data_IF_155889777763
#
_entry.id   IF_155889777763
#
_cell.length_a   1.000
_cell.length_b   1.000
_cell.length_c   1.000
_cell.angle_alpha   90.00
_cell.angle_beta   90.00
_cell.angle_gamma   90.00
#
_symmetry.space_group_name_H-M   'P 1'
#
loop_
_entity.id
_entity.type
_entity.pdbx_description
1 polymer ?
#
# COMPACT_ATOMS: atom_id res chain seq x y z
N UNK A 1 9.86 19.60 42.84
CA UNK A 1 10.03 19.38 41.55
C UNK A 1 10.01 18.20 40.97
N UNK A 2 8.64 18.04 40.26
CA UNK A 2 8.43 16.94 39.49
C UNK A 2 9.06 16.69 38.16
N UNK A 3 9.65 15.92 38.23
CA UNK A 3 10.35 15.70 36.85
C UNK A 3 9.62 15.03 36.05
N UNK A 4 8.91 15.61 34.74
CA UNK A 4 8.17 14.68 33.63
C UNK A 4 9.07 14.08 33.19
N UNK A 5 8.67 12.12 32.87
CA UNK A 5 9.33 11.96 32.36
C UNK A 5 9.17 12.08 30.66
N UNK A 6 10.05 12.14 30.00
CA UNK A 6 10.33 12.41 28.60
C UNK A 6 9.70 10.66 27.69
N UNK A 7 8.23 10.80 27.79
CA UNK A 7 8.01 9.42 27.17
C UNK A 7 8.72 9.44 25.43
N UNK A 8 9.62 8.86 25.43
CA UNK A 8 10.17 8.62 23.97
C UNK A 8 9.32 7.17 23.41
N UNK A 9 8.85 8.30 22.07
CA UNK A 9 7.76 7.98 20.87
C UNK A 9 8.58 6.42 20.80
N UNK A 10 7.87 5.64 20.44
CA UNK A 10 8.32 4.49 19.64
C UNK A 10 8.20 4.79 18.22
N UNK A 11 9.39 4.05 17.56
CA UNK A 11 9.47 4.55 16.32
C UNK A 11 8.31 4.36 15.01
N UNK A 12 7.22 3.16 15.39
CA UNK A 12 6.48 3.08 14.67
C UNK A 12 5.13 3.63 14.81
N UNK A 13 5.15 4.63 16.17
CA UNK A 13 4.42 5.64 16.45
C UNK A 13 4.58 7.04 15.67
N UNK A 14 5.84 7.20 15.57
CA UNK A 14 6.40 8.31 14.70
C UNK A 14 6.22 8.28 13.48
N UNK A 15 6.53 6.69 12.86
CA UNK A 15 6.29 6.66 11.37
C UNK A 15 4.52 6.46 10.91
N UNK A 16 3.74 6.36 11.77
CA UNK A 16 2.19 6.30 11.78
C UNK A 16 1.62 7.30 11.89
N UNK A 17 2.13 8.51 12.65
CA UNK A 17 2.07 10.20 12.51
C UNK A 17 2.22 11.08 11.82
N UNK A 18 3.23 10.86 11.11
CA UNK A 18 3.59 11.32 9.70
C UNK A 18 3.18 10.63 8.51
N UNK A 19 2.91 9.02 8.39
CA UNK A 19 1.81 8.77 7.72
C UNK A 19 0.41 9.24 7.47
N UNK A 20 -0.15 9.74 8.46
CA UNK A 20 -1.14 10.72 9.05
C UNK A 20 -1.26 12.23 8.35
N UNK A 21 0.14 12.37 8.13
CA UNK A 21 0.01 14.37 7.94
C UNK A 21 0.53 13.87 6.86
N UNK A 22 0.99 13.08 6.05
CA UNK A 22 1.66 13.20 4.47
C UNK A 22 0.74 12.04 3.69
N UNK A 23 -0.12 11.96 3.71
CA UNK A 23 -0.88 10.99 2.90
C UNK A 23 -0.54 11.53 1.25
N UNK A 24 -0.06 11.03 0.61
CA UNK A 24 -0.03 11.66 -0.60
C UNK A 24 -0.42 10.89 -1.95
N UNK A 25 -1.14 11.34 -3.13
CA UNK A 25 -1.03 10.41 -4.54
C UNK A 25 -0.90 11.42 -5.14
N UNK A 26 -0.10 10.91 -6.63
CA UNK A 26 0.60 11.56 -7.46
C UNK A 26 -0.83 10.69 -8.55
N UNK A 27 -1.55 11.74 -9.55
CA UNK A 27 -1.26 12.07 -10.85
C UNK A 27 -2.24 12.78 -10.73
N UNK A 28 -1.77 14.45 -11.52
CA UNK A 28 -1.65 16.04 -11.70
C UNK A 28 -1.18 16.57 -10.61
N UNK A 29 -0.02 17.68 -11.05
CA UNK A 29 0.70 18.71 -10.40
C UNK A 29 0.31 18.87 -8.82
N UNK A 30 -0.92 18.38 -8.34
CA UNK A 30 -1.23 18.78 -6.92
C UNK A 30 -1.40 17.48 -6.24
N UNK A 31 -1.07 17.35 -4.48
CA UNK A 31 -1.91 16.41 -3.74
C UNK A 31 -2.90 15.85 -3.86
N UNK A 32 -3.29 15.00 -3.56
CA UNK A 32 -4.46 14.46 -3.90
C UNK A 32 -5.04 14.00 -2.15
N UNK A 33 -6.12 15.23 -1.55
CA UNK A 33 -5.90 14.87 -0.02
C UNK A 33 -6.90 13.43 0.39
N UNK A 34 -7.59 13.04 -0.44
CA UNK A 34 -8.96 12.22 -0.13
C UNK A 34 -7.85 11.24 0.72
N UNK A 35 -8.15 10.61 1.82
CA UNK A 35 -7.85 9.53 2.21
C UNK A 35 -8.69 8.23 2.04
N UNK A 36 -7.80 7.45 2.40
CA UNK A 36 -7.92 5.57 2.04
C UNK A 36 -9.19 5.50 2.66
N UNK A 37 -10.09 4.57 2.22
CA UNK A 37 -11.55 4.32 2.45
C UNK A 37 -11.20 3.30 3.88
N UNK A 38 -12.62 3.92 4.97
CA UNK A 38 -12.23 2.90 6.07
C UNK A 38 -11.82 1.33 6.01
N UNK A 39 -11.45 0.99 7.03
CA UNK A 39 -10.99 -0.35 6.92
C UNK A 39 -12.86 -1.14 6.94
N UNK A 40 -13.22 -0.46 8.08
CA UNK A 40 -14.70 -1.66 8.32
C UNK A 40 -15.11 -1.24 7.79
N UNK A 41 -15.78 -0.34 7.16
CA UNK A 41 -16.21 0.00 5.90
C UNK A 41 -16.28 -0.65 4.47
N UNK A 42 -14.57 -1.23 4.31
CA UNK A 42 -14.14 -1.98 3.20
C UNK A 42 -14.50 -3.30 3.86
N UNK A 43 -14.22 -4.14 4.54
CA UNK A 43 -14.46 -5.34 5.06
C UNK A 43 -15.98 -5.41 4.85
N UNK A 44 -17.15 -4.68 5.36
CA UNK A 44 -18.34 -5.05 5.17
C UNK A 44 -19.08 -4.76 4.17
N UNK A 45 -18.44 -4.12 2.52
CA UNK A 45 -18.46 -4.09 1.61
C UNK A 45 -17.82 -5.36 0.48
N UNK A 46 -17.06 -5.83 1.31
CA UNK A 46 -16.42 -7.25 0.54
C UNK A 46 -16.95 -8.00 0.73
N UNK A 47 -17.69 -8.79 2.32
CA UNK A 47 -17.90 -9.17 2.92
C UNK A 47 -19.77 -9.41 1.77
N UNK A 48 -20.29 -8.32 1.69
CA UNK A 48 -21.67 -7.95 0.99
C UNK A 48 -21.63 -8.73 -0.34
N UNK A 49 -20.39 -8.29 -0.88
CA UNK A 49 -20.22 -8.46 -2.36
C UNK A 49 -20.42 -10.37 -2.74
N UNK A 50 -19.82 -10.93 -1.83
CA UNK A 50 -19.53 -12.68 -1.14
C UNK A 50 -20.72 -13.25 -0.73
N UNK A 51 -21.67 -12.88 0.07
CA UNK A 51 -23.10 -12.83 0.19
C UNK A 51 -24.09 -12.48 -0.89
N UNK A 52 -23.78 -11.26 -1.67
CA UNK A 52 -24.66 -11.34 -2.63
C UNK A 52 -24.35 -12.54 -3.69
N UNK A 53 -23.05 -12.91 -4.12
CA UNK A 53 -22.84 -14.11 -5.33
C UNK A 53 -23.28 -15.38 -4.70
N UNK A 54 -22.90 -16.17 -3.35
CA UNK A 54 -23.48 -17.10 -2.72
C UNK A 54 -24.72 -17.09 -2.72
N UNK A 55 -25.58 -16.33 -1.93
CA UNK A 55 -27.03 -16.20 -1.82
C UNK A 55 -27.68 -16.21 -3.08
N UNK A 56 -27.28 -15.63 -4.21
CA UNK A 56 -28.06 -15.81 -4.95
C UNK A 56 -28.09 -16.68 -6.71
N UNK A 57 -27.13 -17.22 -6.16
CA UNK A 57 -26.48 -18.82 -7.09
C UNK A 57 -26.41 -19.79 -6.38
N UNK A 58 -26.51 -20.05 -5.56
CA UNK A 58 -26.88 -21.49 -4.42
C UNK A 58 -28.17 -21.82 -4.43
N UNK A 59 -28.17 -23.21 -4.74
CA UNK A 59 -29.29 -24.18 -4.74
C UNK A 59 -29.88 -23.71 -6.38
N UNK A 60 -29.17 -23.10 -7.03
CA UNK A 60 -29.88 -22.49 -8.69
C UNK A 60 -29.19 -23.52 -9.23
N UNK A 61 -28.98 -23.61 -10.78
CA UNK A 61 -28.26 -24.35 -11.93
C UNK A 61 -26.96 -23.48 -12.24
N UNK A 62 -26.51 -22.38 -11.45
CA UNK A 62 -25.72 -21.53 -11.46
C UNK A 62 -24.69 -22.04 -10.53
N UNK A 63 -24.70 -22.61 -9.15
CA UNK A 63 -23.87 -22.94 -8.61
C UNK A 63 -22.53 -23.88 -8.70
N UNK A 64 -22.33 -24.52 -9.90
CA UNK A 64 -21.67 -24.90 -10.20
C UNK A 64 -20.88 -24.07 -10.75
N UNK A 65 -20.69 -22.55 -10.48
CA UNK A 65 -19.94 -21.53 -11.67
C UNK A 65 -19.46 -20.63 -10.21
N UNK A 66 -20.02 -21.34 -9.02
CA UNK A 66 -19.59 -19.89 -7.95
C UNK A 66 -18.04 -19.71 -7.17
N UNK A 67 -18.21 -21.62 -7.73
CA UNK A 67 -16.13 -21.30 -7.04
C UNK A 67 -15.60 -20.44 -8.08
N UNK A 68 -15.50 -21.16 -9.13
CA UNK A 68 -14.99 -19.91 -10.05
C UNK A 68 -15.30 -18.35 -9.88
N UNK A 69 -16.08 -18.09 -9.68
CA UNK A 69 -16.64 -16.37 -9.45
C UNK A 69 -16.06 -15.81 -8.43
N UNK A 70 -16.47 -16.46 -6.88
CA UNK A 70 -15.48 -16.63 -6.00
C UNK A 70 -14.09 -16.01 -6.08
N UNK A 71 -13.56 -17.24 -6.81
CA UNK A 71 -12.17 -16.91 -6.44
C UNK A 71 -11.64 -15.84 -7.63
N UNK A 72 -12.38 -15.56 -8.64
CA UNK A 72 -12.20 -14.75 -9.88
C UNK A 72 -12.33 -13.34 -9.23
N UNK A 73 -13.36 -13.00 -8.16
CA UNK A 73 -13.45 -11.81 -6.87
C UNK A 73 -12.34 -11.98 -6.29
N UNK A 74 -11.43 -12.39 -5.58
CA UNK A 74 -10.51 -12.67 -4.84
C UNK A 74 -9.15 -11.98 -5.46
N UNK A 75 -9.11 -13.03 -6.79
CA UNK A 75 -8.18 -12.26 -8.14
C UNK A 75 -7.96 -11.00 -8.83
N UNK A 76 -10.00 -10.48 -8.51
CA UNK A 76 -9.58 -8.97 -9.07
C UNK A 76 -8.55 -8.00 -7.96
N UNK A 77 -8.65 -8.37 -7.08
CA UNK A 77 -8.53 -7.62 -5.80
C UNK A 77 -6.37 -7.46 -5.80
N UNK A 78 -6.05 -9.54 -5.67
CA UNK A 78 -4.86 -9.65 -6.37
C UNK A 78 -3.98 -9.08 -7.34
N UNK A 79 -4.44 -9.36 -8.80
CA UNK A 79 -3.96 -8.54 -9.76
C UNK A 79 -4.00 -6.49 -9.50
N UNK A 80 -4.41 -6.35 -8.77
CA UNK A 80 -4.42 -4.90 -8.85
C UNK A 80 -3.17 -4.68 -7.71
N UNK A 81 -2.89 -5.37 -6.71
CA UNK A 81 -1.86 -5.14 -6.15
C UNK A 81 -0.76 -6.09 -7.08
N UNK A 82 -1.14 -6.36 -7.18
CA UNK A 82 0.50 -6.76 -8.34
C UNK A 82 1.04 -5.65 -9.09
N UNK A 83 -0.25 -5.24 -9.86
CA UNK A 83 0.29 -4.43 -11.02
C UNK A 83 0.79 -3.00 -10.10
N UNK A 84 0.51 -2.63 -8.82
CA UNK A 84 0.66 -1.99 -8.29
C UNK A 84 2.01 -1.42 -7.57
N UNK A 85 1.87 -3.17 -7.64
CA UNK A 85 3.82 -3.27 -6.90
C UNK A 85 4.78 -3.55 -7.45
N UNK A 86 4.23 -3.64 -9.19
CA UNK A 86 5.32 -3.12 -10.61
C UNK A 86 5.61 -1.94 -10.25
N UNK A 87 4.83 -1.38 -10.86
CA UNK A 87 4.98 0.07 -10.47
C UNK A 87 5.61 1.04 -9.23
N UNK A 88 5.30 0.52 -8.18
CA UNK A 88 6.71 1.25 -6.45
C UNK A 88 7.50 0.38 -7.13
N UNK A 89 7.98 -0.88 -7.70
CA UNK A 89 9.38 -1.65 -8.12
C UNK A 89 10.07 -0.34 -9.01
N UNK A 90 9.36 0.28 -10.06
CA UNK A 90 9.72 1.12 -11.42
C UNK A 90 10.08 2.50 -10.09
N UNK A 91 9.35 3.19 -9.75
CA UNK A 91 9.33 4.35 -8.26
C UNK A 91 10.79 4.14 -7.82
N UNK A 92 10.56 2.61 -7.11
CA UNK A 92 12.15 2.31 -6.04
C UNK A 92 13.09 2.74 -7.33
N UNK A 93 12.90 2.32 -8.52
CA UNK A 93 14.74 1.99 -9.27
C UNK A 93 14.66 3.71 -9.87
N UNK A 94 13.74 4.60 -9.69
CA UNK A 94 13.54 5.56 -10.54
C UNK A 94 14.09 6.64 -9.33
N UNK A 95 13.61 6.18 -7.83
CA UNK A 95 14.69 6.93 -6.84
C UNK A 95 16.37 6.47 -6.71
N UNK A 96 16.43 5.31 -6.44
CA UNK A 96 17.83 5.01 -6.81
C UNK A 96 18.54 5.58 -8.06
N UNK A 97 18.62 6.04 -8.84
CA UNK A 97 18.92 6.40 -10.12
C UNK A 97 18.76 8.31 -9.68
N UNK A 98 17.85 8.90 -8.97
CA UNK A 98 17.53 10.57 -8.82
C UNK A 98 19.21 10.18 -7.90
N UNK A 99 18.85 9.49 -6.60
CA UNK A 99 20.40 9.65 -5.78
C UNK A 99 20.98 9.74 -5.90
N UNK A 100 21.65 8.79 -7.17
CA UNK A 100 23.00 8.68 -7.65
C UNK A 100 23.31 9.54 -8.43
N UNK A 101 21.94 10.51 -8.88
CA UNK A 101 22.67 11.83 -9.82
C UNK A 101 22.34 12.78 -9.55
N UNK A 102 22.56 13.62 -7.84
CA UNK A 102 22.14 14.36 -7.30
C UNK A 102 23.31 15.09 -7.39
N UNK A 103 23.35 16.24 -7.78
CA UNK A 103 24.61 17.60 -8.15
C UNK A 103 24.47 18.15 -6.98
N UNK A 104 23.70 18.61 -6.19
CA UNK A 104 23.73 19.52 -5.45
C UNK A 104 21.99 20.34 -5.36
N UNK A 105 21.60 20.41 -6.81
CA UNK A 105 20.58 21.43 -7.37
C UNK A 105 19.40 20.92 -6.42
N UNK A 106 18.47 22.49 -6.45
CA UNK A 106 17.41 22.22 -6.02
C UNK A 106 16.31 21.41 -7.20
N UNK A 107 16.28 21.55 -8.40
CA UNK A 107 15.73 21.11 -9.47
C UNK A 107 15.94 19.56 -8.85
N UNK A 108 17.37 18.52 -9.21
CA UNK A 108 17.40 17.16 -8.60
C UNK A 108 17.02 17.23 -7.36
N UNK A 109 16.93 17.75 -6.11
CA UNK A 109 16.28 17.61 -4.86
C UNK A 109 15.32 17.94 -4.73
N UNK A 110 14.28 18.09 -5.55
CA UNK A 110 12.82 18.02 -5.80
C UNK A 110 12.64 17.30 -6.66
N UNK A 111 12.84 16.83 -7.27
CA UNK A 111 12.21 15.65 -8.63
C UNK A 111 12.77 14.30 -7.38
N UNK A 112 13.32 13.80 -6.60
CA UNK A 112 13.47 12.99 -5.67
C UNK A 112 12.75 13.36 -4.93
N UNK A 113 12.13 14.40 -3.95
CA UNK A 113 10.85 14.64 -3.20
C UNK A 113 10.24 13.87 -4.02
N UNK A 114 9.35 14.08 -5.01
CA UNK A 114 8.61 13.93 -5.85
C UNK A 114 8.41 12.43 -6.27
N UNK A 115 9.15 11.81 -6.46
CA UNK A 115 9.33 10.33 -6.06
C UNK A 115 9.32 9.83 -5.24
N UNK A 116 9.80 9.95 -4.05
CA UNK A 116 9.82 9.29 -2.76
C UNK A 116 8.05 9.44 -2.16
N UNK A 117 7.80 10.71 -2.65
CA UNK A 117 6.12 10.72 -2.32
C UNK A 117 5.29 10.10 -3.45
N UNK A 118 5.43 10.23 -4.76
CA UNK A 118 4.89 8.49 -5.58
C UNK A 118 4.65 7.40 -4.68
N UNK A 119 6.17 7.07 -4.39
CA UNK A 119 6.70 6.12 -3.91
C UNK A 119 5.54 5.37 -2.32
N UNK A 120 5.16 6.67 -1.86
CA UNK A 120 4.70 6.01 -0.83
C UNK A 120 3.24 6.53 -0.91
N UNK A 121 2.38 6.78 -1.80
CA UNK A 121 1.36 6.67 -2.16
C UNK A 121 1.01 5.07 -2.69
N UNK A 122 1.82 4.61 -4.08
CA UNK A 122 2.10 3.03 -4.58
C UNK A 122 2.73 1.98 -3.40
N UNK A 123 3.08 2.30 -2.51
CA UNK A 123 3.14 1.65 -0.73
C UNK A 123 1.51 1.91 -0.32
N UNK A 124 1.19 2.58 0.07
CA UNK A 124 -0.52 2.95 0.78
C UNK A 124 -1.07 2.05 -0.58
N UNK A 125 -1.37 2.17 -1.63
CA UNK A 125 -2.14 1.60 -2.62
C UNK A 125 -1.88 0.05 -2.48
N UNK A 126 -0.79 -0.53 -2.69
CA UNK A 126 -0.38 -1.68 -3.07
C UNK A 126 -1.20 -2.38 -1.28
N UNK A 127 -0.73 -1.87 -0.08
CA UNK A 127 -1.00 -2.61 0.58
C UNK A 127 -2.91 -2.52 1.31
N UNK A 128 -3.00 -1.61 0.64
CA UNK A 128 -4.76 -1.77 0.94
C UNK A 128 -4.89 -2.45 -0.36
N UNK A 129 -5.07 -2.96 -1.01
CA UNK A 129 -5.22 -3.81 -2.35
C UNK A 129 -4.58 -5.27 -1.64
N UNK A 130 -3.82 -5.53 -0.94
CA UNK A 130 -2.92 -6.87 -0.27
C UNK A 130 -3.96 -7.16 0.95
N UNK A 131 -4.37 -5.54 1.73
CA UNK A 131 -5.34 -6.55 2.81
C UNK A 131 -6.79 -7.10 2.29
N UNK A 132 -7.49 -6.14 0.81
CA UNK A 132 -8.68 -6.92 0.24
C UNK A 132 -8.43 -7.63 -0.32
N UNK A 133 -7.62 -8.45 -0.77
CA UNK A 133 -7.26 -9.62 -1.16
C UNK A 133 -7.42 -10.62 -0.11
N UNK A 134 -6.22 -10.35 1.08
CA UNK A 134 -6.38 -11.29 2.25
C UNK A 134 -7.78 -11.58 2.51
N UNK A 135 -8.59 -10.45 2.68
CA UNK A 135 -10.06 -10.78 3.31
C UNK A 135 -10.96 -11.63 2.04
N UNK A 136 -10.97 -10.94 1.16
CA UNK A 136 -11.62 -11.62 -0.14
C UNK A 136 -11.08 -13.42 0.35
N UNK A 137 -9.75 -13.85 0.58
CA UNK A 137 -9.39 -15.07 0.03
C UNK A 137 -9.70 -16.23 2.16
N UNK A 138 -10.30 -14.84 2.97
CA UNK A 138 -11.20 -15.79 3.95
C UNK A 138 -11.99 -15.78 3.87
N UNK A 139 -13.23 -14.96 3.30
CA UNK A 139 -14.53 -15.17 2.94
C UNK A 139 -14.52 -16.39 1.93
N UNK A 140 -13.86 -16.47 0.71
CA UNK A 140 -13.57 -17.71 -0.17
C UNK A 140 -13.65 -18.93 0.91
N UNK A 141 -12.75 -18.75 1.20
CA UNK A 141 -12.28 -20.41 2.35
C UNK A 141 -13.38 -20.33 3.56
N UNK A 142 -14.51 -19.13 3.96
CA UNK A 142 -15.35 -19.61 4.63
C UNK A 142 -16.48 -20.32 3.78
N UNK A 143 -16.83 -19.94 2.77
CA UNK A 143 -18.01 -20.14 1.76
C UNK A 143 -17.65 -21.19 0.72
N UNK A 144 -16.63 -21.90 0.96
CA UNK A 144 -16.13 -22.97 0.05
C UNK A 144 -15.22 -23.81 0.83
N UNK A 145 -14.86 -23.98 2.21
CA UNK A 145 -13.99 -25.05 3.10
C UNK A 145 -12.74 -25.16 1.93
N UNK A 146 -12.14 -24.71 1.11
CA UNK A 146 -10.46 -24.65 0.10
C UNK A 146 -10.11 -23.24 0.55
N UNK A 147 -9.00 -23.47 0.37
CA UNK A 147 -7.73 -22.05 0.65
C UNK A 147 -7.68 -21.61 -0.94
N UNK A 148 -7.81 -20.52 -0.90
CA UNK A 148 -7.94 -19.58 -2.04
C UNK A 148 -6.36 -19.30 -2.69
N UNK A 149 -6.12 -19.80 -3.69
CA UNK A 149 -4.58 -19.78 -4.05
C UNK A 149 -4.74 -19.00 -5.75
N UNK A 150 -3.54 -18.02 -5.56
CA UNK A 150 -3.52 -17.83 -6.94
C UNK A 150 -3.21 -18.67 -8.33
N UNK A 151 -3.94 -18.79 -9.38
CA UNK A 151 -3.31 -19.72 -10.20
C UNK A 151 -2.06 -19.69 -11.07
N UNK A 152 -1.16 -18.02 -11.12
CA UNK A 152 -0.26 -18.12 -11.48
C UNK A 152 0.67 -16.53 -10.11
N UNK A 153 1.85 -16.31 -9.99
CA UNK A 153 2.12 -15.53 -9.32
C UNK A 153 2.41 -15.94 -7.54
N UNK A 154 2.69 -14.80 -6.63
CA UNK A 154 3.29 -15.41 -5.33
C UNK A 154 2.26 -14.81 -4.14
N UNK A 155 1.71 -15.52 -3.47
CA UNK A 155 0.96 -15.25 -2.63
C UNK A 155 1.62 -14.38 -1.32
N UNK A 156 2.39 -13.34 -1.69
CA UNK A 156 2.76 -12.82 -0.66
C UNK A 156 2.53 -11.39 0.02
N UNK A 157 2.72 -11.02 1.05
CA UNK A 157 2.31 -9.57 1.82
C UNK A 157 3.45 -8.96 2.07
N UNK A 158 3.56 -7.76 1.81
CA UNK A 158 4.59 -6.91 1.96
C UNK A 158 4.49 -5.85 3.03
N UNK A 159 4.15 -5.87 4.04
CA UNK A 159 3.61 -5.07 5.20
C UNK A 159 4.68 -3.76 5.45
N UNK A 160 6.36 -3.77 5.25
CA UNK A 160 6.96 -2.98 5.49
C UNK A 160 7.39 -2.06 4.27
N UNK A 161 7.79 -0.85 4.63
CA UNK A 161 8.40 0.45 4.31
C UNK A 161 9.86 -0.38 3.20
N UNK A 162 9.76 0.17 2.62
CA UNK A 162 10.65 -0.72 1.31
C UNK A 162 12.56 0.14 1.74
N UNK A 163 13.30 -0.51 1.48
CA UNK A 163 14.26 -0.40 1.59
C UNK A 163 14.88 1.20 0.67
N UNK A 164 14.09 1.45 -0.64
CA UNK A 164 14.36 2.35 -1.20
C UNK A 164 13.99 3.44 -1.00
N UNK A 165 12.60 3.31 -0.51
CA UNK A 165 11.99 4.72 0.09
C UNK A 165 12.72 5.59 2.28
N UNK A 166 13.40 4.18 2.27
CA UNK A 166 14.33 4.43 3.71
C UNK A 166 15.69 5.40 3.54
N UNK A 167 16.36 4.72 2.78
CA UNK A 167 17.25 5.17 2.21
C UNK A 167 17.53 7.03 1.06
N UNK A 168 16.27 7.19 0.32
CA UNK A 168 15.83 8.25 0.03
C UNK A 168 15.64 8.88 1.39
N UNK A 169 14.70 9.08 1.93
CA UNK A 169 14.56 9.82 3.28
C UNK A 169 15.60 9.66 3.83
N UNK A 170 16.35 9.25 4.43
CA UNK A 170 17.82 9.32 4.79
C UNK A 170 18.94 10.33 4.22
N UNK A 171 18.74 10.31 2.85
CA UNK A 171 20.21 11.37 1.98
C UNK A 171 19.17 12.33 2.25
N UNK A 172 17.76 12.76 2.00
CA UNK A 172 17.62 14.28 2.28
C UNK A 172 17.60 14.74 3.89
N UNK A 173 17.26 13.61 4.56
CA UNK A 173 17.52 14.20 6.14
C UNK A 173 19.26 14.62 5.83
N UNK A 174 20.25 14.04 5.53
CA UNK A 174 21.22 14.17 5.50
C UNK A 174 21.60 15.58 4.46
N UNK A 175 21.45 16.18 3.51
CA UNK A 175 21.07 17.01 3.07
C UNK A 175 20.91 18.07 3.90
N UNK A 176 19.97 18.46 4.22
CA UNK A 176 19.40 19.16 5.16
C UNK A 176 20.13 19.23 6.11
N UNK A 177 20.60 18.66 6.90
CA UNK A 177 21.53 19.04 8.05
C UNK A 177 22.95 19.75 7.57
N UNK A 178 23.68 19.16 6.43
CA UNK A 178 24.90 19.76 5.77
C UNK A 178 24.21 21.50 5.36
N UNK A 179 23.08 21.33 5.08
CA UNK A 179 22.77 23.15 4.44
C UNK A 179 22.94 23.93 5.38
N UNK A 180 22.60 23.23 6.82
CA UNK A 180 22.22 24.01 8.11
C UNK A 180 23.49 24.03 9.20
N UNK A 181 24.55 23.32 8.62
CA UNK A 181 26.05 23.67 9.17
C UNK A 181 27.07 24.59 8.62
N UNK A 182 27.15 26.03 8.67
CA UNK A 182 28.05 27.23 8.26
C UNK A 182 28.97 26.83 8.20
#
# INVERSE_FOLDING_TARGET
>A
MTETPLQTRSSTAVVLEELQLYGWRPFTDEPDPRPLPDPDAIRSAVADIFDALVSTLSDTRLEPDLEDLLWSTTNLFHRTAERTSRDLDTNEQAQKRAQREQDGSEVRSVELETLIAEGITLLERRNAFEALRDLAAELFETHLGQTWHPRAGSHVNRRTLTASLIDSRDHLAAKRRADLEP
#
